data_IF_228772897884
#
_entry.id   IF_228772897884
#
_cell.length_a   1.000
_cell.length_b   1.000
_cell.length_c   1.000
_cell.angle_alpha   90.00
_cell.angle_beta   90.00
_cell.angle_gamma   90.00
#
_symmetry.space_group_name_H-M   'P 1'
#
loop_
_entity.id
_entity.type
_entity.pdbx_description
1 polymer ?
#
# COMPACT_ATOMS: atom_id res chain seq x y z
N UNK A 1 -12.32 22.75 -6.17
CA UNK A 1 -12.20 21.11 -4.79
C UNK A 1 -10.92 21.13 -4.46
N UNK A 2 -11.00 20.91 -2.73
CA UNK A 2 -9.77 20.45 -2.36
C UNK A 2 -9.28 19.60 -2.66
N UNK A 3 -8.11 19.37 -2.30
CA UNK A 3 -6.48 18.57 -2.11
C UNK A 3 -6.48 17.99 -1.10
N UNK A 4 -6.27 16.69 -0.64
CA UNK A 4 -5.93 16.22 0.73
C UNK A 4 -4.95 15.20 0.53
N UNK A 5 -3.79 15.60 1.37
CA UNK A 5 -2.45 13.99 1.40
C UNK A 5 -2.98 13.37 2.16
N UNK A 6 -2.49 12.12 1.83
CA UNK A 6 -2.71 10.75 2.56
C UNK A 6 -1.44 10.09 2.43
N UNK A 7 -0.81 10.01 3.50
CA UNK A 7 0.81 9.16 4.06
C UNK A 7 0.31 7.41 3.81
N UNK A 8 1.23 7.09 3.17
CA UNK A 8 1.30 5.57 3.04
C UNK A 8 2.63 4.94 4.01
N UNK A 9 2.32 4.27 4.95
CA UNK A 9 3.75 3.65 5.26
C UNK A 9 3.61 2.53 4.31
N UNK A 10 4.86 1.64 4.05
CA UNK A 10 5.99 0.68 3.19
C UNK A 10 6.95 0.49 3.90
N UNK A 11 7.17 -0.91 3.34
CA UNK A 11 8.38 -1.01 3.84
C UNK A 11 9.19 -1.09 2.67
N UNK A 12 10.62 -1.28 2.90
CA UNK A 12 11.80 -0.74 1.88
C UNK A 12 11.70 -1.87 0.44
N UNK A 13 10.95 -3.17 0.52
CA UNK A 13 11.23 -4.03 -0.42
C UNK A 13 10.01 -3.37 -1.33
N UNK A 14 8.90 -2.86 -0.69
CA UNK A 14 7.50 -2.82 -1.73
C UNK A 14 8.07 -1.43 -2.42
N UNK A 15 8.11 -0.52 -1.46
CA UNK A 15 8.76 0.82 -2.13
C UNK A 15 10.20 0.62 -3.10
N UNK A 16 10.82 -0.29 -3.21
CA UNK A 16 11.94 -0.28 -4.59
C UNK A 16 10.77 -1.36 -5.53
N UNK A 17 10.55 -1.88 -5.30
CA UNK A 17 9.28 -2.68 -6.80
C UNK A 17 8.36 -1.33 -7.17
N UNK A 18 7.35 -1.14 -6.19
CA UNK A 18 7.19 0.67 -7.01
C UNK A 18 7.79 0.86 -7.62
N UNK A 19 9.06 1.70 -7.62
CA UNK A 19 9.95 2.53 -8.22
C UNK A 19 10.23 1.84 -9.56
N UNK A 20 11.10 0.30 -9.12
CA UNK A 20 10.95 -0.20 -10.15
C UNK A 20 10.29 -0.30 -11.67
N UNK A 21 9.29 -1.03 -11.14
CA UNK A 21 7.73 -0.67 -11.72
C UNK A 21 7.41 0.87 -12.54
N UNK A 22 7.37 1.58 -11.35
CA UNK A 22 7.01 3.06 -12.44
C UNK A 22 8.11 3.34 -13.11
N UNK A 23 8.99 2.92 -13.30
CA UNK A 23 10.65 3.19 -14.17
C UNK A 23 10.82 2.60 -15.44
N UNK A 24 9.96 1.45 -15.64
CA UNK A 24 9.55 0.71 -16.73
C UNK A 24 8.58 0.98 -17.74
N UNK A 25 7.98 1.71 -17.26
CA UNK A 25 6.57 2.63 -17.95
C UNK A 25 7.18 3.94 -17.93
N UNK A 26 7.95 4.43 -17.32
CA UNK A 26 8.45 6.34 -17.64
C UNK A 26 7.50 6.98 -17.04
N UNK A 27 7.23 6.52 -15.70
CA UNK A 27 6.43 7.10 -14.43
C UNK A 27 7.34 7.22 -13.42
N UNK A 28 6.31 8.62 -12.59
CA UNK A 28 7.14 8.51 -11.07
C UNK A 28 6.00 6.91 -10.24
N UNK A 29 7.18 7.00 -9.02
CA UNK A 29 6.25 6.52 -7.84
C UNK A 29 4.93 6.70 -7.52
N UNK A 30 5.05 8.11 -7.42
CA UNK A 30 3.80 9.12 -6.86
C UNK A 30 2.36 8.58 -7.74
N UNK A 31 2.93 8.98 -9.44
CA UNK A 31 2.11 8.75 -10.17
C UNK A 31 1.46 7.21 -10.34
N UNK A 32 2.21 6.21 -10.27
CA UNK A 32 1.83 4.81 -10.14
C UNK A 32 1.12 4.50 -8.69
N UNK A 33 1.05 5.08 -7.67
CA UNK A 33 0.17 4.99 -6.19
C UNK A 33 -1.08 5.57 -6.87
N UNK A 34 -1.35 6.63 -7.64
CA UNK A 34 -2.53 6.89 -7.85
C UNK A 34 -2.75 6.44 -8.84
N UNK A 35 -2.79 5.87 -9.86
CA UNK A 35 -3.53 4.95 -10.88
C UNK A 35 -3.48 4.10 -9.97
N UNK A 36 -2.41 3.09 -9.69
CA UNK A 36 -3.65 1.61 -8.74
C UNK A 36 -4.82 2.33 -7.81
N UNK A 37 -4.77 3.45 -7.07
CA UNK A 37 -6.07 4.10 -6.46
C UNK A 37 -6.93 3.64 -7.55
N UNK A 38 -6.94 4.54 -8.42
CA UNK A 38 -7.82 4.50 -9.43
C UNK A 38 -8.63 3.05 -10.13
N UNK A 39 -7.54 2.75 -10.00
CA UNK A 39 -8.24 1.19 -11.15
C UNK A 39 -8.57 0.54 -10.33
N UNK A 40 -8.20 0.56 -8.44
CA UNK A 40 -8.73 0.00 -7.94
C UNK A 40 -10.14 0.30 -7.67
N UNK A 41 -10.20 1.22 -7.32
CA UNK A 41 -11.88 1.87 -7.30
C UNK A 41 -13.08 1.73 -8.72
N UNK A 42 -12.13 1.79 -9.70
CA UNK A 42 -13.03 1.58 -10.33
C UNK A 42 -13.28 -0.08 -10.73
N UNK A 43 -12.32 -0.75 -10.37
CA UNK A 43 -12.84 -2.25 -10.07
C UNK A 43 -13.65 -2.11 -8.94
N UNK A 44 -13.73 -1.95 -7.84
CA UNK A 44 -14.93 -1.81 -6.86
C UNK A 44 -16.51 -1.76 -7.07
N UNK A 45 -16.49 -0.60 -8.15
CA UNK A 45 -17.44 0.18 -8.31
C UNK A 45 -17.79 -0.61 -9.60
N UNK A 46 -17.06 -0.77 -10.22
CA UNK A 46 -18.27 -2.00 -11.51
C UNK A 46 -17.81 -3.18 -11.30
N UNK A 47 -17.63 -3.74 -10.49
CA UNK A 47 -17.38 -5.63 -10.00
C UNK A 47 -18.86 -5.77 -8.72
N UNK A 48 -19.62 -6.34 -9.19
CA UNK A 48 -20.40 -6.72 -8.22
C UNK A 48 -19.44 -8.21 -7.28
N UNK A 49 -18.02 -8.13 -7.57
CA UNK A 49 -17.76 -9.19 -6.43
C UNK A 49 -16.04 -8.13 -6.19
N UNK A 50 -15.32 -8.22 -5.59
CA UNK A 50 -14.18 -8.01 -5.44
C UNK A 50 -13.42 -9.21 -5.26
N UNK A 51 -12.00 -8.77 -6.04
CA UNK A 51 -11.45 -9.87 -6.32
C UNK A 51 -10.87 -9.80 -4.74
N UNK A 52 -10.60 -11.06 -4.08
CA UNK A 52 -10.29 -11.17 -2.77
C UNK A 52 -9.03 -10.67 -2.65
N UNK A 53 -8.91 -9.81 -1.57
CA UNK A 53 -7.52 -9.19 -0.94
C UNK A 53 -7.37 -10.12 -0.62
N UNK A 54 -5.76 -10.75 -0.73
CA UNK A 54 -5.14 -11.59 -0.37
C UNK A 54 -4.97 -11.17 0.92
N UNK A 55 -5.05 -11.25 2.58
CA UNK A 55 -4.91 -11.45 3.75
C UNK A 55 -3.36 -10.40 3.94
N UNK A 56 -2.92 -9.71 3.04
CA UNK A 56 -1.65 -8.70 2.97
C UNK A 56 -1.48 -7.90 4.22
N UNK A 57 -2.35 -7.57 4.80
CA UNK A 57 -2.62 -7.35 6.29
C UNK A 57 -2.11 -7.74 7.37
N UNK A 58 -2.29 -9.24 7.33
CA UNK A 58 -2.05 -9.98 8.29
C UNK A 58 -0.46 -9.88 9.13
N UNK A 59 0.56 -9.15 8.04
CA UNK A 59 1.39 -9.40 8.73
C UNK A 59 2.03 -8.27 9.41
N UNK A 60 1.15 -6.79 9.05
CA UNK A 60 1.27 -5.54 9.64
C UNK A 60 0.71 -5.46 10.82
N UNK A 61 0.08 -6.71 11.48
CA UNK A 61 -0.08 -6.30 13.04
C UNK A 61 0.45 -7.34 13.89
N UNK A 62 2.04 -7.99 13.81
CA UNK A 62 2.70 -8.47 14.64
C UNK A 62 3.83 -7.77 15.35
N UNK A 63 3.87 -5.90 15.08
CA UNK A 63 5.29 -5.24 15.80
C UNK A 63 4.78 -4.44 17.08
N UNK A 64 3.50 -5.53 17.90
CA UNK A 64 3.91 -5.03 19.32
C UNK A 64 3.61 -6.02 20.01
N UNK A 65 4.52 -6.93 20.51
CA UNK A 65 4.77 -7.85 21.65
C UNK A 65 6.32 -8.04 22.32
N UNK A 66 6.96 -7.78 22.95
CA UNK A 66 8.21 -7.89 23.77
C UNK A 66 9.08 -6.84 23.89
N UNK A 67 8.98 -5.82 24.63
CA UNK A 67 10.13 -5.09 25.47
C UNK A 67 9.12 -4.21 26.29
N UNK A 68 8.71 -4.55 27.04
CA UNK A 68 8.42 -4.50 28.48
C UNK A 68 8.27 -5.88 29.86
N UNK A 69 9.68 -6.50 30.18
CA UNK A 69 10.22 -7.31 31.35
C UNK A 69 11.78 -7.21 31.34
N UNK A 70 12.12 -6.04 31.95
CA UNK A 70 13.31 -6.27 32.58
C UNK A 70 13.56 -5.07 33.92
N UNK A 71 12.06 -4.74 34.87
CA UNK A 71 12.47 -4.33 35.64
C UNK A 71 12.66 -5.10 36.83
N UNK A 72 14.05 -5.80 36.96
CA UNK A 72 14.57 -6.45 38.22
C UNK A 72 15.64 -5.99 38.68
#
# INVERSE_FOLDING_TARGET
MGTTTMGVKLDDATRERIKMAASRIDRTPHWLIKQAIFSYLDKLENSDTLPELPALFAGAANEKRGTDRAAG
#
